data_IF_754550370586
#
_entry.id   IF_754550370586
#
_cell.length_a   1.000
_cell.length_b   1.000
_cell.length_c   1.000
_cell.angle_alpha   90.00
_cell.angle_beta   90.00
_cell.angle_gamma   90.00
#
_symmetry.space_group_name_H-M   'P 1'
#
loop_
_entity.id
_entity.type
_entity.pdbx_description
1 polymer ?
#
# COMPACT_ATOMS: atom_id res chain seq x y z
N UNK A 1 27.35 -38.02 56.72
CA UNK A 1 26.00 -36.90 56.53
C UNK A 1 25.45 -37.29 55.64
N UNK A 2 24.31 -38.73 56.11
CA UNK A 2 23.19 -38.57 56.45
C UNK A 2 22.47 -38.03 55.15
N UNK A 3 21.50 -39.38 54.30
CA UNK A 3 20.53 -39.36 54.14
C UNK A 3 19.10 -38.47 53.52
N UNK A 4 19.31 -39.16 52.14
CA UNK A 4 17.76 -39.65 52.20
C UNK A 4 17.13 -40.36 50.57
N UNK A 5 16.94 -41.46 50.01
CA UNK A 5 15.95 -41.65 49.33
C UNK A 5 14.86 -42.23 50.20
N UNK A 6 13.68 -41.62 49.45
CA UNK A 6 12.54 -43.54 49.07
C UNK A 6 11.51 -42.76 47.94
N UNK A 7 11.91 -43.68 47.44
CA UNK A 7 10.33 -44.23 46.22
C UNK A 7 9.23 -43.78 46.43
N UNK A 8 8.28 -43.65 46.15
CA UNK A 8 7.02 -43.99 45.04
C UNK A 8 6.72 -42.87 44.50
N UNK A 9 5.89 -44.08 43.31
CA UNK A 9 4.86 -44.67 43.53
C UNK A 9 3.58 -43.89 42.60
N UNK A 10 3.01 -44.07 41.85
CA UNK A 10 1.54 -44.14 41.24
C UNK A 10 1.75 -43.53 39.96
N UNK A 11 1.60 -44.29 39.06
CA UNK A 11 0.33 -45.02 38.54
C UNK A 11 -0.39 -44.73 37.32
N UNK A 12 -0.76 -45.44 36.14
CA UNK A 12 -0.91 -45.02 34.85
C UNK A 12 -2.18 -45.15 35.05
N UNK A 13 -3.26 -44.48 33.61
CA UNK A 13 -4.71 -44.81 33.20
C UNK A 13 -5.86 -44.19 34.14
N UNK A 14 -6.01 -43.38 32.66
CA UNK A 14 -7.66 -43.63 32.69
C UNK A 14 -7.53 -43.09 31.06
N UNK A 15 -8.51 -43.62 30.17
CA UNK A 15 -8.54 -43.23 28.85
C UNK A 15 -10.55 -42.14 29.33
N UNK A 16 -10.51 -40.95 28.39
CA UNK A 16 -11.64 -40.96 28.41
C UNK A 16 -11.29 -39.88 26.80
N UNK A 17 -12.21 -40.74 26.23
CA UNK A 17 -12.77 -40.04 24.75
C UNK A 17 -13.62 -39.61 25.27
N UNK A 18 -13.43 -38.17 24.92
CA UNK A 18 -14.70 -37.41 25.01
C UNK A 18 -14.66 -36.33 23.50
N UNK A 19 -14.66 -36.75 22.29
CA UNK A 19 -15.59 -36.35 21.07
C UNK A 19 -16.49 -35.70 21.47
N UNK A 20 -16.57 -34.00 20.90
CA UNK A 20 -17.93 -33.76 20.17
C UNK A 20 -17.66 -32.59 19.44
N UNK A 21 -18.03 -32.12 18.58
CA UNK A 21 -18.87 -31.03 17.37
C UNK A 21 -17.39 -30.23 17.15
N UNK A 22 -17.16 -30.43 15.49
CA UNK A 22 -16.50 -29.35 14.80
C UNK A 22 -17.81 -29.36 14.14
N UNK A 23 -18.51 -27.77 14.77
CA UNK A 23 -19.29 -27.26 14.17
C UNK A 23 -18.58 -26.70 12.82
N UNK A 24 -18.62 -26.77 11.85
CA UNK A 24 -17.80 -26.06 10.35
C UNK A 24 -19.22 -25.41 9.92
N UNK A 25 -19.26 -24.32 10.27
CA UNK A 25 -20.80 -23.46 9.46
C UNK A 25 -19.77 -22.58 8.46
N UNK A 26 -20.37 -23.20 7.21
CA UNK A 26 -19.91 -22.72 6.42
C UNK A 26 -21.01 -21.75 6.00
N UNK A 27 -20.47 -20.51 5.71
CA UNK A 27 -21.46 -19.39 5.74
C UNK A 27 -21.09 -19.64 3.89
N UNK A 28 -22.28 -19.62 3.17
CA UNK A 28 -22.49 -19.53 2.04
C UNK A 28 -22.66 -17.93 1.58
N UNK A 29 -21.80 -17.64 0.91
CA UNK A 29 -22.29 -16.40 -0.03
C UNK A 29 -23.55 -16.68 -0.51
N UNK A 30 -24.25 -15.13 0.16
CA UNK A 30 -25.24 -14.90 -0.33
C UNK A 30 -25.23 -14.63 -1.57
N UNK A 31 -25.92 -14.92 -2.69
CA UNK A 31 -26.69 -14.67 -3.80
C UNK A 31 -26.96 -13.06 -3.50
N UNK A 32 -26.16 -12.24 -4.78
CA UNK A 32 -26.68 -10.50 -5.04
C UNK A 32 -28.05 -10.87 -5.48
N UNK A 33 -29.31 -10.22 -5.49
CA UNK A 33 -30.23 -10.02 -5.66
C UNK A 33 -29.54 -9.49 -7.76
N UNK A 34 -30.37 -9.47 -8.08
CA UNK A 34 -30.47 -8.97 -9.35
C UNK A 34 -31.82 -7.75 -9.48
N UNK A 35 -31.16 -6.94 -9.25
CA UNK A 35 -32.57 -5.87 -9.02
C UNK A 35 -32.76 -4.91 -10.70
N UNK A 36 -33.47 -5.31 -11.46
CA UNK A 36 -33.95 -5.00 -12.19
C UNK A 36 -34.39 -3.79 -11.98
N UNK A 37 -33.75 -2.77 -12.17
CA UNK A 37 -34.21 -1.18 -12.12
C UNK A 37 -34.57 -1.03 -13.45
N UNK A 38 -35.55 -1.11 -13.70
CA UNK A 38 -36.27 -0.13 -15.26
C UNK A 38 -36.41 1.16 -14.42
N UNK A 39 -35.16 2.23 -14.71
CA UNK A 39 -35.45 3.58 -15.04
C UNK A 39 -35.78 4.09 -16.32
N UNK A 40 -36.69 5.36 -16.47
CA UNK A 40 -36.20 6.54 -17.39
C UNK A 40 -35.47 6.91 -17.76
N UNK A 41 -35.40 7.48 -18.75
CA UNK A 41 -34.18 8.30 -19.87
C UNK A 41 -33.78 9.32 -18.87
N UNK A 42 -32.34 9.20 -18.80
CA UNK A 42 -31.22 9.86 -17.90
C UNK A 42 -31.71 11.78 -18.35
N UNK A 43 -32.27 12.30 -17.86
CA UNK A 43 -32.18 13.77 -17.35
C UNK A 43 -30.19 14.22 -17.84
N UNK A 44 -29.74 14.33 -18.52
CA UNK A 44 -28.47 14.60 -18.30
C UNK A 44 -28.45 16.00 -17.76
N UNK A 45 -28.03 15.58 -16.72
CA UNK A 45 -27.34 16.62 -15.33
C UNK A 45 -25.89 16.39 -15.53
N UNK A 46 -24.86 17.16 -16.68
CA UNK A 46 -23.58 16.99 -16.67
C UNK A 46 -22.93 17.39 -15.21
N UNK A 47 -23.37 16.68 -14.72
CA UNK A 47 -21.88 16.45 -13.51
C UNK A 47 -20.80 16.02 -14.01
N UNK A 48 -19.24 16.97 -13.42
CA UNK A 48 -18.19 16.38 -14.22
C UNK A 48 -17.50 15.19 -14.18
N UNK A 49 -17.31 14.67 -15.13
CA UNK A 49 -17.02 13.10 -15.07
C UNK A 49 -15.92 12.81 -13.95
N UNK A 50 -16.34 12.35 -13.15
CA UNK A 50 -15.30 11.68 -12.57
C UNK A 50 -13.85 10.86 -12.53
N UNK A 51 -12.66 11.50 -12.49
CA UNK A 51 -11.41 11.05 -12.74
C UNK A 51 -11.24 10.06 -12.06
N UNK A 52 -11.28 9.95 -10.85
CA UNK A 52 -11.01 8.82 -9.76
C UNK A 52 -12.33 8.59 -9.30
N UNK A 53 -12.63 6.95 -9.49
CA UNK A 53 -13.44 6.17 -8.41
C UNK A 53 -13.38 6.70 -6.62
N UNK A 54 -13.70 7.69 -6.16
CA UNK A 54 -13.33 7.61 -4.69
C UNK A 54 -13.97 6.34 -3.69
N UNK A 55 -15.15 5.34 -4.21
CA UNK A 55 -15.39 4.14 -3.59
C UNK A 55 -14.19 3.26 -3.49
N UNK A 56 -13.81 3.10 -4.92
CA UNK A 56 -12.76 2.36 -5.35
C UNK A 56 -11.58 2.90 -4.58
N UNK A 57 -11.07 4.03 -4.66
CA UNK A 57 -9.78 4.64 -3.80
C UNK A 57 -9.82 4.22 -2.28
N UNK A 58 -11.19 4.88 -1.72
CA UNK A 58 -11.58 3.96 -0.63
C UNK A 58 -11.01 2.90 0.14
N UNK A 59 -11.70 2.08 -0.93
CA UNK A 59 -11.59 0.41 0.07
C UNK A 59 -9.73 0.01 -0.90
N UNK A 60 -9.22 0.73 -1.87
CA UNK A 60 -7.81 -0.02 -2.16
C UNK A 60 -6.65 1.05 -1.09
N UNK A 61 -7.61 1.83 -0.45
CA UNK A 61 -6.80 2.54 0.53
C UNK A 61 -6.50 1.97 2.24
N UNK A 62 -7.94 1.26 2.34
CA UNK A 62 -8.52 0.41 3.42
C UNK A 62 -7.09 -0.63 3.48
N UNK A 63 -6.99 -1.50 2.05
CA UNK A 63 -6.35 -2.28 1.90
C UNK A 63 -4.79 -2.18 2.11
N UNK A 64 -4.21 -0.76 1.43
CA UNK A 64 -2.69 0.07 1.94
C UNK A 64 -2.53 -0.25 3.59
N UNK A 65 -4.17 0.72 4.37
CA UNK A 65 -3.70 0.19 5.90
C UNK A 65 -3.82 -1.09 6.58
N UNK A 66 -4.74 -1.93 5.71
CA UNK A 66 -4.19 -3.02 6.57
C UNK A 66 -2.88 -4.00 6.22
N UNK A 67 -2.56 -3.21 5.43
CA UNK A 67 -1.15 -4.36 4.85
C UNK A 67 0.02 -3.36 6.07
N UNK A 68 -0.39 -2.03 6.24
CA UNK A 68 0.25 -1.42 7.37
C UNK A 68 0.62 -2.43 8.58
N UNK A 69 -0.84 -2.24 9.15
CA UNK A 69 -1.07 -2.84 10.51
C UNK A 69 -0.56 -4.42 10.44
N UNK A 70 -0.65 -5.18 9.60
CA UNK A 70 -0.08 -6.49 9.76
C UNK A 70 1.13 -6.95 9.15
N UNK A 71 1.86 -5.67 8.86
CA UNK A 71 3.20 -6.17 7.88
C UNK A 71 3.01 -7.04 7.29
N UNK A 72 1.47 -7.17 6.28
CA UNK A 72 2.06 -7.97 4.97
C UNK A 72 2.40 -7.09 3.60
N UNK A 73 3.06 -7.58 3.28
CA UNK A 73 3.78 -6.52 1.99
C UNK A 73 3.27 -6.28 0.86
N UNK A 74 2.69 -7.74 0.90
CA UNK A 74 2.49 -8.29 -0.68
C UNK A 74 0.47 -7.46 -0.85
N UNK A 75 0.11 -6.89 0.36
CA UNK A 75 -0.99 -6.23 0.48
C UNK A 75 -0.62 -5.05 -0.19
N UNK A 76 0.50 -4.25 -0.21
CA UNK A 76 0.82 -2.96 -0.62
C UNK A 76 0.88 -3.51 -1.98
N UNK A 77 1.59 -4.23 -2.39
CA UNK A 77 1.26 -4.39 -4.17
C UNK A 77 -0.04 -4.45 -4.85
N UNK A 78 -0.86 -5.06 -3.91
CA UNK A 78 -2.02 -5.22 -4.27
C UNK A 78 -3.18 -4.09 -3.94
N UNK A 79 -2.77 -3.45 -3.66
CA UNK A 79 -3.64 -2.11 -3.27
C UNK A 79 -3.05 -1.11 -3.96
N UNK A 80 -1.85 -1.27 -4.09
CA UNK A 80 -1.69 -0.12 -5.47
C UNK A 80 -1.76 -0.76 -7.15
N UNK A 81 -1.92 -1.77 -7.54
CA UNK A 81 -2.70 -2.25 -8.39
C UNK A 81 -3.97 -1.44 -8.47
N UNK A 82 -4.75 -1.89 -7.28
CA UNK A 82 -6.16 -1.59 -7.17
C UNK A 82 -6.36 -0.17 -7.06
N UNK A 83 -5.49 0.21 -6.62
CA UNK A 83 -5.74 1.81 -6.54
C UNK A 83 -5.34 2.57 -8.21
N UNK A 84 -4.47 1.54 -8.90
CA UNK A 84 -4.42 2.10 -10.28
C UNK A 84 -5.63 1.74 -10.95
N UNK A 85 -6.65 1.07 -10.63
CA UNK A 85 -7.98 0.55 -11.67
C UNK A 85 -8.96 1.72 -11.22
N UNK A 86 -8.68 2.55 -10.28
CA UNK A 86 -9.92 3.65 -9.52
C UNK A 86 -9.57 4.68 -10.36
N UNK A 87 -8.91 5.05 -11.08
CA UNK A 87 -8.62 6.55 -12.19
C UNK A 87 -9.16 5.77 -13.68
N UNK A 88 -9.58 6.88 -14.63
CA UNK A 88 -9.86 6.53 -15.71
C UNK A 88 -9.04 6.78 -16.26
N UNK A 89 -8.56 5.00 -17.66
CA UNK A 89 -7.72 5.55 -18.44
C UNK A 89 -8.21 5.11 -20.09
N UNK A 90 -7.98 6.10 -20.82
CA UNK A 90 -6.70 7.40 -20.62
C UNK A 90 -7.42 8.04 -19.67
N UNK A 91 -6.65 9.12 -18.95
CA UNK A 91 -7.04 10.27 -17.98
C UNK A 91 -7.31 11.07 -19.09
N UNK A 92 -8.38 12.50 -18.45
CA UNK A 92 -9.04 13.36 -19.72
C UNK A 92 -7.94 14.33 -19.57
N UNK A 93 -7.88 15.12 -20.84
CA UNK A 93 -6.56 16.31 -20.82
C UNK A 93 -8.24 17.40 -22.16
N UNK A 94 -7.40 18.83 -20.73
CA UNK A 94 -7.03 19.08 -19.86
C UNK A 94 -7.68 18.62 -18.19
N UNK A 95 -6.91 18.44 -17.17
CA UNK A 95 -7.51 18.53 -15.72
C UNK A 95 -7.42 19.50 -15.16
N UNK A 96 -7.97 20.23 -14.63
CA UNK A 96 -8.38 20.67 -13.72
C UNK A 96 -7.76 20.71 -12.83
N UNK A 97 -7.28 22.03 -12.12
CA UNK A 97 -6.32 21.93 -10.73
C UNK A 97 -6.62 21.38 -9.47
N UNK A 98 -7.98 20.63 -9.03
CA UNK A 98 -8.41 20.14 -8.37
C UNK A 98 -8.30 18.64 -8.61
N UNK A 99 -8.69 18.63 -10.10
CA UNK A 99 -8.73 16.84 -10.29
C UNK A 99 -6.29 16.44 -10.74
N UNK A 100 -5.84 17.58 -11.13
CA UNK A 100 -4.88 17.60 -11.21
C UNK A 100 -4.25 17.14 -9.91
N UNK A 101 -4.24 17.95 -9.16
CA UNK A 101 -3.86 17.51 -7.26
C UNK A 101 -4.56 16.08 -6.99
N UNK A 102 -5.62 15.34 -7.18
CA UNK A 102 -6.17 14.48 -6.80
C UNK A 102 -5.20 13.45 -7.84
N UNK A 103 -5.24 13.15 -8.36
CA UNK A 103 -4.35 12.15 -9.69
C UNK A 103 -3.31 12.18 -9.11
N UNK A 104 -2.07 13.79 -8.95
CA UNK A 104 -1.11 13.74 -8.44
C UNK A 104 -0.84 12.58 -7.01
N UNK A 105 -1.70 13.19 -5.65
CA UNK A 105 -1.55 12.13 -4.96
C UNK A 105 -2.34 10.73 -4.82
N UNK A 106 -2.75 10.20 -5.90
CA UNK A 106 -3.06 8.90 -6.48
C UNK A 106 -2.26 8.72 -6.88
N UNK A 107 -1.63 8.71 -7.63
CA UNK A 107 -0.22 8.41 -8.71
C UNK A 107 1.19 8.77 -7.79
N UNK A 108 1.15 9.58 -6.34
CA UNK A 108 2.39 9.15 -5.40
C UNK A 108 1.94 8.29 -4.51
N UNK A 109 0.74 7.84 -3.90
CA UNK A 109 0.14 6.58 -3.38
C UNK A 109 0.67 5.26 -3.81
N UNK A 110 -0.12 5.29 -5.34
CA UNK A 110 0.72 3.77 -5.83
C UNK A 110 1.90 3.59 -5.60
N UNK A 111 2.79 4.74 -6.19
CA UNK A 111 4.49 4.75 -5.94
C UNK A 111 5.13 4.17 -4.46
N UNK A 112 4.36 4.39 -3.80
CA UNK A 112 4.73 4.78 -2.40
C UNK A 112 4.49 3.37 -2.25
N UNK A 113 3.29 3.07 -2.39
CA UNK A 113 2.85 1.44 -1.81
C UNK A 113 3.59 0.08 -2.83
N UNK A 114 3.77 0.58 -3.55
CA UNK A 114 4.50 -0.33 -4.61
C UNK A 114 6.21 -0.09 -4.08
N UNK A 115 6.96 0.56 -3.80
CA UNK A 115 8.01 0.51 -2.63
C UNK A 115 8.08 -0.35 -1.42
N UNK A 116 6.79 -0.06 -0.65
CA UNK A 116 6.61 -1.15 0.81
C UNK A 116 6.50 -2.03 0.16
N UNK A 117 5.65 -2.51 -0.76
CA UNK A 117 5.45 -3.87 -1.28
C UNK A 117 6.81 -4.65 -1.97
N UNK A 118 7.48 -3.79 -2.54
CA UNK A 118 9.26 -4.26 -2.93
C UNK A 118 8.97 -4.22 -4.25
N UNK A 119 7.66 -3.93 -4.80
CA UNK A 119 7.56 -3.63 -6.51
C UNK A 119 8.77 -2.60 -6.74
N UNK A 120 10.09 -2.93 -6.78
CA UNK A 120 11.03 -1.29 -7.38
C UNK A 120 10.38 -1.02 -9.33
N UNK A 121 10.33 -2.21 -9.69
CA UNK A 121 10.01 -2.49 -11.51
C UNK A 121 8.97 -0.95 -11.26
N UNK A 122 7.64 -1.50 -10.69
CA UNK A 122 5.98 -1.16 -10.69
C UNK A 122 6.15 0.49 -10.32
N UNK A 123 7.01 0.69 -8.89
CA UNK A 123 7.26 2.09 -8.81
C UNK A 123 7.87 2.96 -9.49
N UNK A 124 9.04 2.67 -10.27
CA UNK A 124 10.11 3.01 -11.11
C UNK A 124 9.29 3.42 -12.42
N UNK A 125 8.23 2.59 -12.84
CA UNK A 125 7.56 2.90 -14.32
C UNK A 125 6.26 3.64 -13.80
N UNK A 126 5.83 4.01 -12.30
CA UNK A 126 4.62 4.85 -11.94
C UNK A 126 5.25 5.99 -11.61
N UNK A 127 6.78 6.12 -11.25
CA UNK A 127 7.38 7.57 -10.86
C UNK A 127 7.41 7.62 -12.43
N UNK A 128 8.08 7.12 -13.26
CA UNK A 128 8.17 7.90 -15.04
C UNK A 128 6.67 8.16 -15.46
N UNK A 129 5.72 7.89 -14.84
CA UNK A 129 4.43 7.81 -15.21
C UNK A 129 3.64 9.45 -14.73
N UNK A 130 4.01 9.74 -13.26
CA UNK A 130 4.05 10.48 -12.81
C UNK A 130 4.79 12.03 -13.55
N UNK A 131 6.11 11.82 -13.81
CA UNK A 131 7.01 12.92 -14.32
C UNK A 131 6.56 12.70 -15.78
N UNK A 132 6.14 12.57 -16.68
CA UNK A 132 5.49 12.56 -17.96
C UNK A 132 4.56 13.40 -17.78
N UNK A 133 3.38 12.97 -17.19
CA UNK A 133 1.78 13.85 -17.05
C UNK A 133 2.22 14.78 -16.14
N UNK A 134 3.14 15.13 -14.96
CA UNK A 134 3.11 15.84 -14.14
C UNK A 134 4.85 16.94 -14.34
N UNK A 135 5.31 17.10 -15.72
CA UNK A 135 6.54 17.13 -16.10
C UNK A 135 7.46 18.48 -14.70
N UNK A 136 6.30 20.16 -14.84
CA UNK A 136 6.79 20.95 -13.99
C UNK A 136 5.69 21.13 -12.48
N UNK A 137 5.03 20.40 -12.18
CA UNK A 137 4.56 19.89 -11.04
C UNK A 137 5.45 18.37 -10.16
N UNK A 138 5.30 19.19 -8.67
CA UNK A 138 5.68 18.23 -7.38
C UNK A 138 4.70 18.16 -6.76
N UNK A 139 4.32 17.64 -5.72
CA UNK A 139 3.32 17.20 -4.34
C UNK A 139 4.48 16.96 -3.72
N UNK A 140 4.23 18.21 -2.56
CA UNK A 140 4.97 18.49 -0.85
C UNK A 140 4.48 17.57 -0.30
N UNK A 141 5.31 16.97 0.57
CA UNK A 141 4.76 15.88 1.12
C UNK A 141 4.71 16.96 2.80
N UNK A 142 3.93 16.13 3.87
CA UNK A 142 3.17 17.06 5.17
C UNK A 142 4.53 17.88 5.73
N UNK A 143 5.53 17.51 5.47
CA UNK A 143 6.95 18.00 5.94
C UNK A 143 8.02 18.90 5.13
N UNK A 144 6.83 19.31 3.45
CA UNK A 144 7.51 20.15 2.33
C UNK A 144 8.63 19.42 1.76
N UNK A 145 8.61 18.58 2.01
CA UNK A 145 9.42 17.48 1.07
C UNK A 145 8.81 17.39 -0.29
N UNK A 146 9.63 17.15 -1.13
CA UNK A 146 9.00 16.90 -2.75
C UNK A 146 9.04 15.66 -2.54
N UNK A 147 7.79 15.51 -3.07
CA UNK A 147 7.53 13.46 -3.71
C UNK A 147 8.36 12.80 -4.69
N UNK A 148 8.95 13.66 -5.55
CA UNK A 148 9.53 13.62 -6.81
C UNK A 148 11.06 13.02 -6.22
N UNK A 149 11.62 13.97 -5.43
CA UNK A 149 13.15 13.61 -4.65
C UNK A 149 12.75 12.22 -4.08
N UNK A 150 12.40 12.26 -2.89
CA UNK A 150 11.89 11.43 -1.91
C UNK A 150 11.40 9.78 -2.67
N UNK A 151 10.82 10.12 -3.49
CA UNK A 151 10.21 8.39 -4.37
C UNK A 151 11.97 8.21 -5.07
N UNK A 152 12.15 9.36 -5.50
CA UNK A 152 13.51 8.71 -6.18
C UNK A 152 14.75 8.21 -5.94
N UNK A 153 14.90 8.82 -4.43
CA UNK A 153 15.95 8.62 -3.11
C UNK A 153 15.66 7.51 -2.92
N UNK A 154 14.14 7.04 -2.37
CA UNK A 154 13.91 5.71 -2.02
C UNK A 154 13.97 4.58 -3.10
N UNK A 155 14.12 4.88 -4.38
CA UNK A 155 14.42 3.52 -5.28
C UNK A 155 15.84 3.62 -6.06
N UNK A 156 16.43 4.56 -5.74
CA UNK A 156 18.21 4.60 -6.64
C UNK A 156 19.14 5.17 -5.24
N UNK A 157 18.43 5.39 -3.79
CA UNK A 157 19.56 6.36 -3.08
C UNK A 157 20.66 5.19 -2.46
N UNK A 158 20.70 4.04 -2.35
CA UNK A 158 22.04 3.26 -2.35
C UNK A 158 22.92 3.88 -3.42
N UNK A 159 22.61 3.64 -4.37
CA UNK A 159 23.71 4.31 -6.12
C UNK A 159 23.93 5.64 -6.04
N UNK A 160 23.43 6.61 -4.89
CA UNK A 160 23.95 8.28 -5.37
C UNK A 160 24.92 8.03 -4.28
N UNK A 161 25.53 9.08 -4.63
CA UNK A 161 27.02 9.95 -3.64
C UNK A 161 26.02 10.64 -2.74
N UNK A 162 26.98 10.69 -1.75
CA UNK A 162 26.44 11.75 -0.34
C UNK A 162 26.12 12.69 -0.83
N UNK A 163 26.74 14.02 -2.18
CA UNK A 163 26.85 14.95 -2.79
C UNK A 163 25.06 15.13 -3.60
N UNK A 164 24.89 13.86 -4.31
CA UNK A 164 23.36 13.49 -4.97
C UNK A 164 22.68 13.88 -3.93
N UNK A 165 22.57 13.18 -2.73
CA UNK A 165 21.83 12.77 -1.64
C UNK A 165 21.25 14.28 -0.88
N UNK A 166 22.22 15.01 -0.64
CA UNK A 166 22.46 16.70 -0.30
C UNK A 166 21.70 17.41 -1.12
N UNK A 167 21.81 17.10 -2.54
CA UNK A 167 20.72 17.85 -3.32
C UNK A 167 19.68 17.69 -3.18
N UNK A 168 19.09 17.07 -3.20
CA UNK A 168 17.90 16.20 -3.10
C UNK A 168 16.74 17.09 -1.74
N UNK A 169 15.41 17.79 -2.15
CA UNK A 169 14.25 18.04 -0.80
C UNK A 169 14.05 16.49 -0.53
N UNK A 170 14.88 16.10 0.27
CA UNK A 170 14.12 14.83 0.69
C UNK A 170 14.25 15.44 2.62
N UNK A 171 13.62 14.33 3.04
CA UNK A 171 13.73 14.39 5.04
C UNK A 171 15.32 13.93 5.60
N UNK A 172 15.58 14.74 6.78
CA UNK A 172 16.56 14.52 7.25
C UNK A 172 16.65 13.08 8.30
N UNK A 173 15.77 12.37 8.17
CA UNK A 173 15.65 10.87 8.34
C UNK A 173 15.77 9.91 7.57
N UNK A 174 14.70 10.09 6.19
CA UNK A 174 15.13 9.36 4.79
C UNK A 174 17.18 9.47 4.50
N UNK A 175 17.37 10.73 4.72
CA UNK A 175 19.12 11.02 3.77
C UNK A 175 19.77 10.40 4.74
N UNK A 176 20.01 10.46 6.45
CA UNK A 176 20.19 9.89 7.38
C UNK A 176 20.21 8.35 7.06
N UNK A 177 19.23 7.67 7.40
CA UNK A 177 18.66 6.09 6.99
C UNK A 177 19.56 5.59 5.44
N UNK A 178 19.57 6.71 4.08
CA UNK A 178 20.31 6.10 2.98
C UNK A 178 21.45 6.24 3.39
N UNK A 179 22.72 7.22 4.32
CA UNK A 179 24.23 7.09 4.26
C UNK A 179 24.10 6.27 5.11
N UNK A 180 23.62 5.94 6.43
CA UNK A 180 23.51 4.97 7.38
C UNK A 180 23.89 3.11 6.24
N UNK A 181 22.80 2.96 5.44
CA UNK A 181 23.14 2.03 4.28
C UNK A 181 24.27 2.03 3.60
N UNK A 182 24.40 2.97 2.93
CA UNK A 182 25.58 2.87 2.42
C UNK A 182 26.80 2.93 2.81
N UNK A 183 27.11 3.23 4.58
CA UNK A 183 28.19 3.07 5.29
C UNK A 183 28.42 1.77 5.26
N UNK A 184 27.33 0.71 5.75
CA UNK A 184 27.23 -0.58 5.92
C UNK A 184 27.14 -1.47 4.49
N UNK A 185 27.45 -1.05 3.28
CA UNK A 185 27.12 -1.78 2.25
C UNK A 185 28.31 -1.11 1.78
N UNK A 186 29.46 -0.68 1.99
CA UNK A 186 31.09 -0.26 1.38
C UNK A 186 31.84 -0.61 2.80
N UNK A 187 32.03 -1.23 3.80
CA UNK A 187 32.98 -1.49 4.96
C UNK A 187 32.00 -2.80 5.51
#
# INVERSE_FOLDING_TARGET
MTYFNPKNSLSQSVKRLTALALLTTLGACSSTPSHVLSSPAPIVNTAPAEVIDQDCLLQASQMAHSAETSGATAQYVTAARYMQSCMQQPLPAPLDKNQSQAVMQLMANITLNFIQGGDIAAAQQQLRHFDRKFANQDLYLPDFTSFRDTASALLQGTSMSKHQLANLNISRELRNELERQQYWLSH
#
